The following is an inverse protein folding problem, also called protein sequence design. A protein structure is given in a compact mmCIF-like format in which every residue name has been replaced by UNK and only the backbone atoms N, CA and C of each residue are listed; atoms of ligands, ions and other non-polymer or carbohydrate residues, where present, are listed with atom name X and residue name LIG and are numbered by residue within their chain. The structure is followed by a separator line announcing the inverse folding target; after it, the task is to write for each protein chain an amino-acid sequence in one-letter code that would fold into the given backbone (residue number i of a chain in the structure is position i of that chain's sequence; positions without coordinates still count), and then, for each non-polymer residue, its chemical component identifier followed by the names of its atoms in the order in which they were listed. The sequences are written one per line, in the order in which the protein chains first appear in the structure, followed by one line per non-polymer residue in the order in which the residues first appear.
data_IF_960304273759
#
_entry.id   IF_960304273759
#
_cell.length_a   1.000
_cell.length_b   1.000
_cell.length_c   1.000
_cell.angle_alpha   90.00
_cell.angle_beta   90.00
_cell.angle_gamma   90.00
#
_symmetry.space_group_name_H-M   'P 1'
#
loop_
_entity.id
_entity.type
_entity.pdbx_description
1 polymer ?
#
# COMPACT_ATOMS: atom_id res chain seq x y z
N UNK A 1 -31.01 2.56 -1.07
CA UNK A 1 -29.96 1.18 -0.60
C UNK A 1 -29.00 1.26 0.16
N UNK A 2 -28.55 2.24 1.46
CA UNK A 2 -27.18 1.92 1.42
C UNK A 2 -26.41 0.07 1.51
N UNK A 3 -25.11 0.55 1.13
CA UNK A 3 -23.97 -0.64 0.55
C UNK A 3 -23.16 -0.73 2.01
N UNK A 4 -22.43 -1.73 1.58
CA UNK A 4 -21.10 -1.81 1.72
C UNK A 4 -19.83 -0.28 1.83
N UNK A 5 -20.55 0.20 0.90
CA UNK A 5 -19.29 1.28 0.42
C UNK A 5 -19.67 2.39 1.53
N UNK A 6 -20.96 2.93 2.29
CA UNK A 6 -21.42 3.47 3.06
C UNK A 6 -20.86 3.45 4.74
N UNK A 7 -20.31 2.09 4.84
CA UNK A 7 -19.89 2.01 6.14
C UNK A 7 -19.60 2.47 7.08
N UNK A 8 -18.47 3.89 6.86
CA UNK A 8 -17.65 5.06 7.87
C UNK A 8 -19.27 5.66 8.20
N UNK A 9 -19.82 6.12 7.20
CA UNK A 9 -21.11 6.62 7.21
C UNK A 9 -22.21 6.02 8.27
N UNK A 10 -22.32 4.44 8.05
CA UNK A 10 -23.42 3.85 8.80
C UNK A 10 -22.22 4.37 10.47
N UNK A 11 -21.23 3.53 10.59
CA UNK A 11 -20.54 3.52 12.31
C UNK A 11 -20.23 4.53 13.11
N UNK A 12 -20.50 5.91 12.12
CA UNK A 12 -20.71 7.51 12.54
C UNK A 12 -22.04 7.42 12.99
N UNK A 13 -23.07 7.08 12.55
CA UNK A 13 -24.63 7.52 12.73
C UNK A 13 -24.80 6.44 13.94
N UNK A 14 -24.40 5.06 14.12
CA UNK A 14 -24.37 4.26 15.21
C UNK A 14 -24.23 4.53 16.34
N UNK A 15 -22.83 4.83 16.34
CA UNK A 15 -22.03 6.06 17.57
C UNK A 15 -23.04 7.36 17.73
N UNK A 16 -23.14 8.21 17.16
CA UNK A 16 -23.95 9.47 17.52
C UNK A 16 -25.23 8.71 18.00
N UNK A 17 -26.02 7.43 17.61
CA UNK A 17 -27.66 7.14 18.26
C UNK A 17 -27.10 6.42 19.40
N UNK A 18 -26.34 5.50 19.60
CA UNK A 18 -25.99 5.13 21.20
C UNK A 18 -25.59 5.91 22.16
N UNK A 19 -24.83 6.97 21.46
CA UNK A 19 -23.59 8.17 22.77
C UNK A 19 -25.46 8.74 22.89
N UNK A 20 -26.39 9.00 22.80
CA UNK A 20 -27.94 9.58 22.40
C UNK A 20 -28.45 8.79 24.00
N UNK A 21 -28.17 7.65 24.03
CA UNK A 21 -28.90 6.12 24.76
C UNK A 21 -27.92 6.23 26.23
N UNK A 22 -27.00 7.10 25.96
CA UNK A 22 -25.88 7.06 26.78
C UNK A 22 -25.22 5.84 27.24
N UNK A 23 -24.93 5.21 25.75
CA UNK A 23 -24.26 3.81 25.61
C UNK A 23 -22.59 4.38 24.56
N UNK A 24 -21.68 4.66 25.23
CA UNK A 24 -20.65 5.25 24.90
C UNK A 24 -20.23 3.98 24.01
N UNK A 25 -19.92 4.39 22.58
CA UNK A 25 -18.59 3.54 21.62
C UNK A 25 -17.89 4.38 21.18
N UNK A 26 -16.62 3.72 21.43
CA UNK A 26 -15.41 4.14 20.81
C UNK A 26 -15.93 3.87 18.88
N UNK A 27 -15.00 4.95 18.14
CA UNK A 27 -15.13 4.64 16.69
C UNK A 27 -14.77 3.05 16.04
N UNK A 28 -13.66 2.51 17.01
CA UNK A 28 -13.04 0.95 16.31
C UNK A 28 -14.64 0.59 16.95
N UNK A 29 -15.03 0.63 17.86
CA UNK A 29 -16.31 -0.63 18.30
C UNK A 29 -16.97 -0.66 17.21
N UNK A 30 -17.72 0.74 17.11
CA UNK A 30 -18.59 1.22 15.90
C UNK A 30 -18.50 0.35 14.22
N UNK A 31 -17.14 0.60 14.08
CA UNK A 31 -16.65 0.02 12.73
C UNK A 31 -16.84 -1.55 13.02
N UNK A 32 -16.68 -1.99 13.80
CA UNK A 32 -16.41 -3.92 14.15
C UNK A 32 -17.67 -4.39 13.99
N UNK A 33 -18.80 -3.17 14.70
CA UNK A 33 -20.15 -3.79 14.62
C UNK A 33 -20.81 -3.45 13.53
N UNK A 34 -20.17 -2.41 12.12
CA UNK A 34 -20.45 -2.65 11.29
C UNK A 34 -19.98 -3.55 9.85
N UNK A 35 -18.72 -4.10 10.55
CA UNK A 35 -18.27 -5.13 9.49
C UNK A 35 -18.91 -6.43 9.77
N UNK A 36 -19.55 -6.74 10.90
CA UNK A 36 -20.36 -8.08 11.02
C UNK A 36 -21.86 -7.78 10.60
N UNK A 37 -21.89 -6.89 10.88
CA UNK A 37 -23.62 -6.47 9.72
C UNK A 37 -23.93 -7.16 8.58
N UNK A 38 -22.49 -6.67 7.86
CA UNK A 38 -21.83 -7.20 5.73
C UNK A 38 -21.78 -8.49 5.70
N UNK A 39 -21.37 -9.30 7.57
CA UNK A 39 -20.90 -10.91 7.39
C UNK A 39 -19.45 -11.24 7.21
N UNK A 40 -18.65 -9.77 7.77
CA UNK A 40 -17.11 -9.55 7.60
C UNK A 40 -16.87 -10.00 9.44
N UNK A 41 -15.45 -10.85 9.31
CA UNK A 41 -14.69 -11.15 10.93
C UNK A 41 -14.27 -9.86 11.63
N UNK A 42 -13.71 -8.91 10.97
CA UNK A 42 -13.28 -7.52 11.31
C UNK A 42 -13.46 -6.35 10.25
N UNK A 43 -13.13 -4.83 11.08
CA UNK A 43 -13.23 -3.98 9.88
C UNK A 43 -12.20 -3.78 8.72
N UNK A 44 -11.08 -4.38 9.12
CA UNK A 44 -9.79 -4.90 8.04
C UNK A 44 -10.75 -5.60 6.78
N UNK A 45 -11.47 -6.73 7.48
CA UNK A 45 -11.82 -7.58 6.08
C UNK A 45 -13.11 -7.05 5.33
N UNK A 46 -14.34 -5.89 5.91
CA UNK A 46 -14.71 -4.97 5.36
C UNK A 46 -14.21 -3.81 4.36
N UNK A 47 -13.07 -3.37 4.68
CA UNK A 47 -12.81 -2.51 4.42
C UNK A 47 -11.67 -2.71 3.01
N UNK A 48 -10.74 -3.73 3.19
CA UNK A 48 -10.91 -4.02 1.93
C UNK A 48 -11.63 -4.52 0.54
N UNK A 49 -12.75 -4.98 1.18
CA UNK A 49 -13.73 -5.19 0.18
C UNK A 49 -14.46 -3.71 -0.17
N UNK A 50 -14.25 -2.83 0.59
CA UNK A 50 -14.71 -1.50 -0.35
C UNK A 50 -13.98 -1.24 -0.84
N UNK A 51 -12.47 -1.39 -0.83
CA UNK A 51 -11.54 -1.14 -1.79
C UNK A 51 -11.42 -2.19 -3.25
N UNK A 52 -11.97 -3.03 -3.05
CA UNK A 52 -12.14 -4.41 -4.18
C UNK A 52 -12.71 -3.72 -5.03
N UNK A 53 -12.14 -3.10 -6.52
CA UNK A 53 -13.27 -2.70 -7.79
C UNK A 53 -14.00 -4.03 -7.80
N UNK A 54 -15.29 -4.33 -7.50
CA UNK A 54 -16.42 -5.18 -7.93
C UNK A 54 -16.14 -5.60 -9.02
N UNK A 55 -16.16 -6.98 -9.41
CA UNK A 55 -16.25 -7.40 -10.45
C UNK A 55 -17.15 -7.08 -11.63
N UNK A 56 -16.35 -6.37 -12.35
CA UNK A 56 -17.09 -5.70 -13.61
C UNK A 56 -15.92 -5.29 -14.50
N UNK A 57 -15.87 -6.26 -15.43
CA UNK A 57 -14.87 -6.09 -16.87
C UNK A 57 -15.29 -4.49 -17.21
N UNK A 58 -13.93 -4.07 -17.43
CA UNK A 58 -14.19 -2.64 -17.85
C UNK A 58 -12.95 -1.32 -17.04
N UNK A 59 -12.30 -1.40 -17.47
CA UNK A 59 -11.28 -0.63 -16.67
C UNK A 59 -11.72 0.67 -16.46
N UNK A 60 -12.17 1.02 -15.06
CA UNK A 60 -11.58 2.71 -14.48
C UNK A 60 -10.86 2.26 -13.48
N UNK A 61 -9.39 2.81 -12.83
CA UNK A 61 -8.97 2.34 -12.06
C UNK A 61 -9.50 3.44 -11.41
N UNK A 62 -9.97 3.32 -9.81
CA UNK A 62 -10.17 3.83 -9.04
C UNK A 62 -9.20 4.89 -8.25
N UNK A 63 -9.22 6.07 -8.48
CA UNK A 63 -7.97 7.42 -7.98
C UNK A 63 -7.53 7.41 -7.02
N UNK A 64 -8.24 6.98 -5.92
CA UNK A 64 -8.00 6.62 -4.58
C UNK A 64 -6.91 5.30 -3.84
N UNK A 65 -6.91 4.32 -5.31
CA UNK A 65 -5.92 2.90 -4.18
C UNK A 65 -4.68 3.43 -3.79
N UNK A 66 -4.32 2.89 -3.28
CA UNK A 66 -2.64 3.02 -2.60
C UNK A 66 -1.72 2.18 -4.26
N UNK A 67 -1.24 2.94 -4.46
CA UNK A 67 -0.45 1.97 -5.77
C UNK A 67 0.90 2.40 -5.34
N UNK A 68 1.76 1.34 -4.62
CA UNK A 68 3.58 0.70 -5.10
C UNK A 68 3.58 1.54 -6.10
N UNK A 69 4.56 2.25 -6.44
CA UNK A 69 5.51 2.46 -7.61
C UNK A 69 6.53 0.96 -7.94
N UNK A 70 7.05 0.95 -9.17
CA UNK A 70 8.08 0.25 -9.37
C UNK A 70 8.95 0.66 -8.41
N UNK A 71 9.58 -0.88 -7.61
CA UNK A 71 10.83 -0.29 -6.76
C UNK A 71 12.02 -0.94 -7.37
N UNK A 72 13.20 0.37 -7.33
CA UNK A 72 14.35 0.35 -7.89
C UNK A 72 15.25 -0.87 -6.73
N UNK A 73 15.79 -1.91 -7.23
CA UNK A 73 16.56 -2.68 -6.21
C UNK A 73 17.80 -2.07 -6.30
N UNK A 74 18.39 -2.18 -5.01
CA UNK A 74 19.64 -1.66 -4.21
C UNK A 74 20.56 -2.74 -3.85
N UNK A 75 21.59 -3.37 -5.12
CA UNK A 75 22.56 -4.31 -4.63
C UNK A 75 23.72 -3.60 -3.85
N UNK A 76 24.40 -4.50 -2.99
CA UNK A 76 25.72 -4.68 -2.59
C UNK A 76 26.41 -5.18 -3.17
N UNK A 77 27.43 -4.52 -3.59
CA UNK A 77 29.26 -5.75 -3.87
C UNK A 77 30.26 -5.19 -3.38
N UNK A 78 31.08 -5.92 -3.29
CA UNK A 78 32.40 -5.77 -2.11
C UNK A 78 33.64 -5.54 -3.79
N UNK A 79 33.61 -6.31 -4.94
CA UNK A 79 34.54 -5.55 -5.72
C UNK A 79 33.71 -5.07 -6.49
N UNK A 80 34.39 -3.89 -7.15
CA UNK A 80 33.86 -3.16 -7.79
C UNK A 80 34.71 -3.65 -9.50
N UNK A 81 35.64 -3.95 -9.61
CA UNK A 81 36.07 -4.66 -11.17
C UNK A 81 34.77 -5.77 -11.55
N UNK A 82 34.84 -6.68 -10.36
CA UNK A 82 33.61 -8.02 -10.74
C UNK A 82 32.36 -7.42 -10.76
N UNK A 83 31.72 -6.39 -9.84
CA UNK A 83 30.49 -5.67 -10.95
C UNK A 83 30.54 -5.51 -11.85
N UNK A 84 31.66 -4.05 -12.37
CA UNK A 84 31.82 -3.92 -13.69
C UNK A 84 31.63 -4.68 -14.97
N UNK A 85 32.28 -5.67 -14.78
CA UNK A 85 33.31 -7.26 -15.53
C UNK A 85 31.28 -7.45 -15.66
N UNK A 86 30.38 -7.69 -14.59
CA UNK A 86 29.51 -8.87 -14.94
C UNK A 86 28.23 -7.73 -15.44
N UNK A 87 27.95 -6.23 -14.68
CA UNK A 87 26.92 -6.16 -15.47
C UNK A 87 27.31 -4.75 -16.34
N UNK A 88 28.55 -4.63 -17.15
CA UNK A 88 28.54 -3.52 -18.14
C UNK A 88 28.96 -4.83 -19.29
N UNK A 89 30.36 -5.56 -19.49
CA UNK A 89 30.98 -6.56 -20.28
C UNK A 89 30.10 -7.70 -20.60
N UNK A 90 29.66 -8.24 -19.65
CA UNK A 90 28.80 -9.71 -19.38
C UNK A 90 27.31 -9.36 -19.71
N UNK A 91 26.55 -8.52 -19.36
CA UNK A 91 24.87 -8.34 -19.32
C UNK A 91 24.77 -7.36 -20.34
N UNK A 92 25.80 -6.50 -20.89
CA UNK A 92 25.88 -5.91 -21.92
C UNK A 92 24.50 -4.23 -21.49
N UNK A 93 24.69 -4.03 -19.78
CA UNK A 93 23.97 -2.84 -19.39
C UNK A 93 25.41 -1.56 -19.70
N UNK A 94 24.46 -0.40 -19.75
CA UNK A 94 25.23 0.92 -19.55
C UNK A 94 24.95 2.11 -18.24
N UNK A 95 26.12 2.30 -18.02
CA UNK A 95 26.31 3.13 -16.72
C UNK A 95 25.80 4.00 -16.75
N UNK A 96 24.92 4.58 -16.29
CA UNK A 96 24.25 6.17 -16.44
C UNK A 96 24.70 7.01 -15.54
N UNK A 97 24.78 6.34 -14.25
CA UNK A 97 25.97 7.36 -13.37
C UNK A 97 26.86 6.63 -12.18
N UNK A 98 27.64 7.58 -12.08
CA UNK A 98 28.73 6.60 -10.66
C UNK A 98 28.89 8.34 -9.40
N UNK A 99 29.36 7.67 -8.60
CA UNK A 99 29.61 8.74 -7.41
C UNK A 99 30.34 7.72 -5.88
N UNK A 100 31.23 8.74 -6.09
CA UNK A 100 32.15 8.43 -4.81
C UNK A 100 32.02 9.55 -3.72
N UNK A 101 31.92 9.89 -2.64
CA UNK A 101 32.41 10.86 -1.81
C UNK A 101 33.40 10.98 -1.10
N UNK A 102 34.49 9.54 -1.63
CA UNK A 102 35.82 10.20 -0.54
C UNK A 102 36.83 8.68 -0.82
N UNK A 103 38.05 8.67 -0.64
CA UNK A 103 38.94 7.67 -1.55
C UNK A 103 38.42 6.48 -0.86
N UNK A 104 37.97 6.28 0.55
CA UNK A 104 38.31 4.87 1.46
C UNK A 104 36.19 4.41 1.16
N UNK A 105 35.46 5.37 0.66
CA UNK A 105 33.87 5.24 0.90
C UNK A 105 33.22 4.25 -0.51
N UNK A 106 32.51 4.15 -0.40
CA UNK A 106 31.60 2.73 -1.38
C UNK A 106 31.18 4.11 -2.57
N UNK A 107 31.08 3.28 -3.41
CA UNK A 107 31.05 3.46 -4.16
C UNK A 107 29.85 3.52 -5.21
N UNK A 108 29.09 4.48 -5.79
CA UNK A 108 27.19 4.28 -5.85
C UNK A 108 27.49 4.21 -7.64
N UNK A 109 26.89 2.97 -8.56
CA UNK A 109 26.61 3.24 -9.82
C UNK A 109 24.89 3.12 -9.73
N UNK A 110 24.87 3.45 -11.11
CA UNK A 110 23.34 3.09 -11.96
C UNK A 110 23.68 2.32 -13.16
N UNK A 111 23.57 1.22 -13.88
CA UNK A 111 23.30 0.79 -14.84
C UNK A 111 22.08 0.32 -15.48
#
# INVERSE_FOLDING_TARGET
MRSFRDAKLMARSLRETLAAKHLPLSHSEALEIVARQFGCDDWNVLAAKIGEPGSKAGGVIAEDAVRLQMGIPILRIFDEAKAKEFYLDFLGFTMDWDHRFGPNMPLYMQV
#
